data_IF_626385584071
#
_entry.id   IF_626385584071
#
_cell.length_a   1.000
_cell.length_b   1.000
_cell.length_c   1.000
_cell.angle_alpha   90.00
_cell.angle_beta   90.00
_cell.angle_gamma   90.00
#
_symmetry.space_group_name_H-M   'P 1'
#
loop_
_entity.id
_entity.type
_entity.pdbx_description
1 polymer ?
#
# COMPACT_ATOMS: atom_id res chain seq x y z
N UNK A 1 27.89 2.63 -27.65
CA UNK A 1 27.89 1.01 -27.21
C UNK A 1 28.31 0.99 -25.86
N UNK A 2 29.29 1.89 -25.01
CA UNK A 2 29.84 1.04 -23.77
C UNK A 2 29.39 1.14 -22.69
N UNK A 3 27.88 2.48 -23.06
CA UNK A 3 26.99 2.51 -21.36
C UNK A 3 26.52 1.43 -21.20
N UNK A 4 26.07 0.49 -22.68
CA UNK A 4 25.04 -0.27 -22.07
C UNK A 4 25.29 -1.35 -21.45
N UNK A 5 26.84 -1.82 -21.35
CA UNK A 5 27.14 -2.19 -20.14
C UNK A 5 27.34 -1.88 -18.61
N UNK A 6 27.29 -0.46 -18.20
CA UNK A 6 26.58 -0.13 -17.06
C UNK A 6 25.50 -0.11 -16.99
N UNK A 7 24.73 0.15 -18.04
CA UNK A 7 22.92 0.55 -17.64
C UNK A 7 22.18 -0.99 -17.38
N UNK A 8 22.60 -1.80 -18.17
CA UNK A 8 21.72 -3.00 -17.94
C UNK A 8 22.29 -3.64 -16.45
N UNK A 9 23.13 -3.94 -16.19
CA UNK A 9 23.58 -4.07 -14.69
C UNK A 9 22.78 -3.29 -13.71
N UNK A 10 22.42 -1.89 -13.77
CA UNK A 10 22.24 -1.15 -13.12
C UNK A 10 20.79 -1.10 -13.01
N UNK A 11 20.01 -1.46 -14.00
CA UNK A 11 18.90 -1.75 -14.72
C UNK A 11 18.25 -2.52 -13.82
N UNK A 12 18.57 -3.88 -13.91
CA UNK A 12 18.85 -5.38 -13.07
C UNK A 12 18.98 -5.08 -11.31
N UNK A 13 19.93 -4.33 -10.90
CA UNK A 13 19.61 -3.89 -9.53
C UNK A 13 19.04 -3.68 -9.30
N UNK A 14 18.63 -2.03 -10.01
CA UNK A 14 17.55 -1.44 -9.81
C UNK A 14 16.12 -2.05 -9.70
N UNK A 15 15.55 -3.00 -10.87
CA UNK A 15 14.61 -3.98 -10.86
C UNK A 15 14.07 -4.95 -9.43
N UNK A 16 15.36 -5.41 -9.35
CA UNK A 16 15.61 -6.29 -7.99
C UNK A 16 15.55 -6.02 -6.63
N UNK A 17 16.13 -4.78 -6.60
CA UNK A 17 15.61 -4.12 -4.96
C UNK A 17 14.51 -4.13 -5.28
N UNK A 18 13.86 -3.31 -6.04
CA UNK A 18 12.36 -3.20 -5.80
C UNK A 18 11.22 -4.08 -5.50
N UNK A 19 11.42 -5.20 -6.82
CA UNK A 19 11.26 -6.32 -6.41
C UNK A 19 11.30 -6.98 -5.23
N UNK A 20 12.62 -7.40 -4.05
CA UNK A 20 13.05 -7.79 -2.99
C UNK A 20 11.92 -6.62 -2.55
N UNK A 21 12.36 -5.29 -2.20
CA UNK A 21 11.21 -4.04 -1.65
C UNK A 21 10.16 -4.62 -1.29
N UNK A 22 9.43 -4.83 -2.42
CA UNK A 22 7.68 -5.28 -2.56
C UNK A 22 7.72 -6.75 -2.33
N UNK A 23 8.54 -7.47 -2.38
CA UNK A 23 8.35 -9.18 -1.42
C UNK A 23 8.21 -8.33 -0.29
N UNK A 24 9.41 -8.39 0.67
CA UNK A 24 9.26 -8.06 1.83
C UNK A 24 8.46 -7.07 2.48
N UNK A 25 7.61 -5.89 1.52
CA UNK A 25 6.40 -5.35 1.98
C UNK A 25 5.55 -6.24 1.94
N UNK A 26 4.91 -7.04 1.38
CA UNK A 26 3.85 -7.85 1.33
C UNK A 26 4.20 -9.26 2.86
N UNK A 27 5.39 -9.31 2.73
CA UNK A 27 5.44 -10.34 3.97
C UNK A 27 5.77 -9.45 5.64
N UNK A 28 6.12 -8.03 5.24
CA UNK A 28 5.39 -7.28 6.65
C UNK A 28 4.31 -7.21 7.13
N UNK A 29 3.49 -7.68 6.49
CA UNK A 29 2.15 -7.69 6.77
C UNK A 29 1.21 -6.33 7.10
N UNK A 30 2.05 -4.82 6.09
CA UNK A 30 1.85 -4.02 5.92
C UNK A 30 0.26 -3.84 5.41
N UNK A 31 -0.12 -4.42 4.40
CA UNK A 31 -1.08 -4.40 3.85
C UNK A 31 -2.24 -5.06 4.08
N UNK A 32 -2.33 -5.65 5.25
CA UNK A 32 -3.52 -6.04 6.29
C UNK A 32 -4.06 -5.37 6.76
N UNK A 33 -3.38 -3.90 7.48
CA UNK A 33 -3.82 -2.63 7.78
C UNK A 33 -4.90 -1.86 6.75
N UNK A 34 -4.19 -2.04 4.98
CA UNK A 34 -5.07 -1.34 4.36
C UNK A 34 -6.67 -2.01 4.29
N UNK A 35 -6.43 -3.36 4.14
CA UNK A 35 -7.78 -3.62 4.00
C UNK A 35 -8.93 -3.35 5.28
N UNK A 36 -8.63 -3.17 6.13
CA UNK A 36 -9.42 -2.66 7.52
C UNK A 36 -9.72 -1.35 7.19
N UNK A 37 -8.76 -0.77 6.67
CA UNK A 37 -8.85 0.82 6.36
C UNK A 37 -10.07 1.19 5.14
N UNK A 38 -10.04 0.05 4.11
CA UNK A 38 -10.43 0.50 2.90
C UNK A 38 -12.52 0.35 3.32
N UNK A 39 -12.45 -1.25 3.79
CA UNK A 39 -14.10 -1.26 4.66
C UNK A 39 -14.54 -0.19 5.13
N UNK A 40 -13.38 0.67 6.40
CA UNK A 40 -14.59 1.47 7.19
C UNK A 40 -14.17 2.89 5.77
N UNK A 41 -13.86 3.00 5.12
CA UNK A 41 -13.83 4.07 4.34
C UNK A 41 -15.11 4.51 3.65
N UNK A 42 -15.31 2.76 3.27
CA UNK A 42 -16.73 2.93 1.78
C UNK A 42 -17.69 2.74 3.03
N UNK A 43 -17.86 1.93 4.13
CA UNK A 43 -19.06 1.72 4.85
C UNK A 43 -19.01 2.89 5.83
N UNK A 44 -18.51 4.19 6.14
CA UNK A 44 -18.91 5.40 6.57
C UNK A 44 -19.07 6.35 5.99
N UNK A 45 -19.14 6.08 4.85
CA UNK A 45 -20.55 7.21 3.76
C UNK A 45 -22.27 7.06 3.85
N UNK A 46 -21.76 4.97 4.41
CA UNK A 46 -23.60 4.26 4.25
C UNK A 46 -24.12 4.57 5.69
N UNK A 47 -23.14 5.22 6.81
CA UNK A 47 -24.24 5.56 8.33
C UNK A 47 -25.09 6.30 8.24
N UNK A 48 -26.65 6.23 7.40
CA UNK A 48 -27.20 7.31 8.35
C UNK A 48 -27.50 7.06 10.41
N UNK A 49 -27.24 7.91 10.88
CA UNK A 49 -27.44 8.53 12.20
C UNK A 49 -26.40 7.67 13.44
N UNK A 50 -26.05 9.44 13.93
CA UNK A 50 -25.36 9.05 14.82
C UNK A 50 -25.01 10.78 15.04
N UNK A 51 -26.51 11.26 15.09
CA UNK A 51 -26.87 12.63 15.91
C UNK A 51 -27.64 11.98 17.29
N UNK A 52 -26.91 11.83 18.37
CA UNK A 52 -27.62 12.35 19.56
C UNK A 52 -28.23 12.81 19.99
N UNK A 53 -28.75 11.37 21.13
CA UNK A 53 -29.37 11.21 21.83
C UNK A 53 -29.42 12.36 22.79
N UNK A 54 -29.65 13.77 22.19
CA UNK A 54 -29.56 14.79 23.57
C UNK A 54 -31.01 14.87 24.49
N UNK A 55 -31.26 14.19 25.30
CA UNK A 55 -31.88 13.99 26.70
C UNK A 55 -32.27 15.78 27.09
N UNK A 56 -33.42 16.48 26.68
CA UNK A 56 -33.86 17.49 27.51
C UNK A 56 -35.49 17.33 27.08
#
# INVERSE_FOLDING_TARGET
MQSLIYLIPLALALGGLGLWGFLWSLRSGQYDDLEGAGWRAILDDDQPGKSSNDSC
#
